data_IF_329236852934
#
_entry.id   IF_329236852934
#
_cell.length_a   1.000
_cell.length_b   1.000
_cell.length_c   1.000
_cell.angle_alpha   90.00
_cell.angle_beta   90.00
_cell.angle_gamma   90.00
#
_symmetry.space_group_name_H-M   'P 1'
#
loop_
_entity.id
_entity.type
_entity.pdbx_description
1 polymer ?
#
# COMPACT_ATOMS: atom_id res chain seq x y z
N UNK A 1 -7.96 61.89 30.18
CA UNK A 1 -6.77 62.55 30.00
C UNK A 1 -5.48 61.42 29.87
N UNK A 2 -4.25 61.86 29.54
CA UNK A 2 -2.85 61.33 29.10
C UNK A 2 -2.42 60.22 28.35
N UNK A 3 -2.30 60.95 26.70
CA UNK A 3 -1.64 60.04 26.06
C UNK A 3 -0.55 59.65 25.98
N UNK A 4 0.49 58.79 26.04
CA UNK A 4 2.34 58.87 25.86
C UNK A 4 2.57 58.18 25.10
N UNK A 5 2.87 58.85 23.56
CA UNK A 5 3.87 58.80 22.49
C UNK A 5 5.11 57.86 22.53
N UNK A 6 5.27 56.96 21.73
CA UNK A 6 6.34 56.16 21.28
C UNK A 6 7.50 57.16 20.48
N UNK A 7 8.68 56.72 20.46
CA UNK A 7 9.68 58.03 19.77
C UNK A 7 9.69 57.14 17.93
N UNK A 8 9.62 57.94 17.12
CA UNK A 8 10.48 57.71 15.63
C UNK A 8 11.77 57.19 15.53
N UNK A 9 12.19 56.30 15.17
CA UNK A 9 13.62 56.69 14.37
C UNK A 9 13.65 56.41 12.94
N UNK A 10 13.98 57.21 12.22
CA UNK A 10 14.23 57.48 10.92
C UNK A 10 15.73 57.05 10.75
N UNK A 11 15.44 55.83 9.57
CA UNK A 11 16.80 56.02 8.87
C UNK A 11 16.91 55.93 7.38
N UNK A 12 17.74 56.72 7.17
CA UNK A 12 18.08 57.40 5.72
C UNK A 12 18.37 56.70 4.58
N UNK A 13 17.86 56.61 3.78
CA UNK A 13 17.86 56.08 2.07
C UNK A 13 19.35 56.23 1.87
N UNK A 14 20.12 54.84 1.24
CA UNK A 14 21.32 55.51 0.98
C UNK A 14 21.37 54.53 -0.04
N UNK A 15 21.25 54.88 -1.42
CA UNK A 15 21.13 54.98 -2.87
C UNK A 15 22.71 54.14 -3.54
N UNK A 16 22.62 52.34 -3.59
CA UNK A 16 24.27 52.33 -3.81
C UNK A 16 23.91 51.66 -5.61
N UNK A 17 24.78 51.55 -6.76
CA UNK A 17 24.48 51.32 -8.10
C UNK A 17 24.03 50.07 -8.61
N UNK A 18 23.11 50.34 -9.87
CA UNK A 18 23.45 49.56 -10.92
C UNK A 18 24.82 48.49 -11.24
N UNK A 19 24.94 47.27 -11.21
CA UNK A 19 26.28 46.86 -11.73
C UNK A 19 25.25 45.51 -12.66
N UNK A 20 25.21 46.23 -14.18
CA UNK A 20 25.17 44.83 -15.52
C UNK A 20 26.02 44.03 -14.93
N UNK A 21 25.85 42.69 -15.22
CA UNK A 21 26.37 41.70 -15.92
C UNK A 21 25.75 40.67 -16.84
N UNK A 22 26.26 40.59 -18.26
CA UNK A 22 25.49 40.04 -19.32
C UNK A 22 27.03 38.84 -19.23
N UNK A 23 27.17 37.85 -19.19
CA UNK A 23 27.84 36.39 -19.33
C UNK A 23 27.21 35.75 -18.97
N UNK A 24 26.92 34.61 -19.94
CA UNK A 24 27.48 34.11 -20.85
C UNK A 24 26.82 32.58 -19.94
N UNK A 25 26.55 31.18 -20.73
CA UNK A 25 26.72 29.87 -21.11
C UNK A 25 27.88 29.47 -21.09
N UNK A 26 28.43 28.40 -20.31
CA UNK A 26 28.68 27.04 -20.39
C UNK A 26 28.80 26.41 -19.33
N UNK A 27 28.89 24.57 -19.19
CA UNK A 27 28.65 23.80 -18.48
C UNK A 27 30.07 23.84 -17.76
N UNK A 28 30.26 23.72 -15.98
CA UNK A 28 30.73 22.95 -15.06
C UNK A 28 29.83 22.28 -14.29
N UNK A 29 30.16 21.11 -14.46
CA UNK A 29 29.95 19.72 -13.42
C UNK A 29 30.02 20.23 -12.05
N UNK A 30 29.54 19.91 -11.00
CA UNK A 30 29.81 20.37 -9.89
C UNK A 30 29.88 19.05 -9.01
N UNK A 31 31.07 18.50 -8.85
CA UNK A 31 31.45 17.69 -8.05
C UNK A 31 31.25 18.26 -6.78
N UNK A 32 30.31 17.55 -5.69
CA UNK A 32 30.34 18.03 -3.94
C UNK A 32 30.68 16.90 -3.15
N UNK A 33 31.33 17.06 -2.66
CA UNK A 33 32.15 16.25 -2.20
C UNK A 33 31.27 15.94 -0.60
N UNK A 34 30.51 15.36 0.17
CA UNK A 34 30.34 14.67 1.19
C UNK A 34 29.82 13.34 1.40
N UNK A 35 30.73 12.68 2.15
CA UNK A 35 30.27 11.60 3.06
C UNK A 35 30.64 10.11 2.09
N UNK A 36 31.20 8.87 2.24
CA UNK A 36 31.99 8.18 2.01
C UNK A 36 31.70 7.55 3.28
N UNK A 37 30.91 6.39 3.42
CA UNK A 37 30.74 5.41 4.14
C UNK A 37 29.83 4.60 4.30
N UNK A 38 29.11 4.09 2.92
CA UNK A 38 28.32 2.75 2.69
C UNK A 38 29.78 2.06 2.01
N UNK A 39 29.80 0.46 2.83
CA UNK A 39 30.34 -0.74 2.20
C UNK A 39 29.71 -1.08 1.06
N UNK A 40 31.13 -2.01 0.21
CA UNK A 40 30.42 -3.01 -0.92
C UNK A 40 29.31 -3.87 -0.47
N UNK A 41 28.44 -3.68 -1.48
CA UNK A 41 27.50 -4.42 -1.78
C UNK A 41 27.72 -6.04 -2.54
N UNK A 42 28.70 -6.51 -2.21
CA UNK A 42 29.22 -7.96 -2.69
C UNK A 42 29.22 -9.22 -2.08
N UNK A 43 28.72 -9.04 -0.92
CA UNK A 43 28.03 -10.42 0.20
C UNK A 43 27.29 -10.81 0.26
N UNK A 44 26.65 -11.29 -1.57
CA UNK A 44 25.87 -11.83 -1.31
C UNK A 44 26.34 -13.53 -0.33
N UNK A 45 25.53 -13.43 0.53
CA UNK A 45 25.55 -14.62 1.34
C UNK A 45 24.55 -16.00 0.25
N UNK A 46 25.41 -16.46 -0.44
CA UNK A 46 25.19 -17.93 -1.41
C UNK A 46 25.48 -18.35 -0.02
N UNK A 47 23.99 -19.09 0.59
CA UNK A 47 23.37 -20.25 1.25
C UNK A 47 23.34 -21.33 0.09
N UNK A 48 24.68 -21.73 0.02
CA UNK A 48 24.61 -22.87 -1.13
C UNK A 48 25.33 -24.38 0.20
N UNK A 49 24.25 -25.13 -0.08
CA UNK A 49 24.69 -26.34 0.93
C UNK A 49 25.81 -26.70 0.22
N UNK A 50 26.61 -26.39 1.40
CA UNK A 50 28.13 -27.20 0.64
C UNK A 50 28.27 -28.19 1.53
N UNK A 51 28.31 -30.00 0.75
CA UNK A 51 27.89 -30.86 1.23
C UNK A 51 29.24 -30.88 1.95
N UNK A 52 29.54 -31.15 3.58
CA UNK A 52 30.08 -31.35 4.78
C UNK A 52 31.10 -32.83 4.46
N UNK A 53 32.22 -32.33 3.73
CA UNK A 53 32.78 -33.37 3.59
C UNK A 53 33.56 -33.87 4.78
N UNK A 54 33.03 -34.75 5.08
CA UNK A 54 33.54 -35.64 6.38
C UNK A 54 34.94 -35.84 6.43
N UNK A 55 35.84 -35.02 7.62
CA UNK A 55 37.12 -35.26 7.79
C UNK A 55 37.02 -36.13 8.57
N UNK A 56 37.89 -37.57 8.72
CA UNK A 56 37.71 -38.64 9.84
C UNK A 56 39.38 -37.84 10.03
N UNK A 57 38.89 -37.29 11.30
CA UNK A 57 40.10 -37.00 12.39
C UNK A 57 39.22 -36.21 13.69
N UNK A 58 38.29 -37.12 14.46
CA UNK A 58 38.10 -36.33 15.75
C UNK A 58 38.88 -36.36 16.75
N UNK A 59 39.43 -35.93 16.71
CA UNK A 59 40.26 -35.39 18.48
C UNK A 59 38.82 -35.39 19.07
N UNK A 60 38.68 -36.01 20.09
CA UNK A 60 37.96 -36.10 21.13
C UNK A 60 38.81 -34.91 22.28
N UNK A 61 38.20 -34.09 21.71
CA UNK A 61 38.09 -32.92 23.02
C UNK A 61 37.28 -32.71 24.23
N UNK A 62 37.15 -33.82 24.91
CA UNK A 62 36.59 -33.55 25.99
C UNK A 62 35.99 -32.30 26.21
N UNK A 63 34.97 -31.89 25.78
CA UNK A 63 34.48 -30.84 26.16
C UNK A 63 33.81 -30.33 27.58
N UNK A 64 34.33 -30.05 28.65
CA UNK A 64 33.94 -30.30 29.72
C UNK A 64 33.24 -28.58 30.04
N UNK A 65 32.05 -28.49 29.27
CA UNK A 65 31.52 -26.99 29.11
C UNK A 65 31.11 -27.23 30.68
N UNK A 66 31.13 -25.64 31.14
CA UNK A 66 30.50 -26.11 32.59
C UNK A 66 28.82 -25.83 32.26
N UNK A 67 28.34 -26.04 32.77
CA UNK A 67 26.77 -26.12 33.03
C UNK A 67 26.30 -24.85 33.10
N UNK A 68 25.45 -24.57 31.84
CA UNK A 68 25.42 -23.14 32.11
C UNK A 68 24.83 -22.57 33.30
N UNK A 69 25.06 -22.17 34.05
CA UNK A 69 24.65 -21.02 35.28
C UNK A 69 23.51 -20.46 34.78
N UNK A 70 21.84 -20.94 35.55
CA UNK A 70 20.83 -20.12 35.35
C UNK A 70 20.63 -18.65 35.62
N UNK A 71 20.65 -17.97 34.73
CA UNK A 71 20.65 -16.30 35.00
C UNK A 71 19.76 -15.80 36.25
N UNK A 72 18.69 -16.46 37.09
CA UNK A 72 18.03 -16.09 37.57
C UNK A 72 18.31 -17.07 39.04
N UNK A 73 19.60 -17.60 38.88
CA UNK A 73 20.53 -17.67 40.61
C UNK A 73 21.45 -16.47 40.55
N UNK A 74 21.44 -15.15 40.14
CA UNK A 74 22.36 -14.10 40.15
C UNK A 74 21.67 -13.45 41.40
N UNK A 75 22.60 -12.52 42.35
CA UNK A 75 22.07 -11.93 43.65
C UNK A 75 20.82 -10.65 42.95
N UNK A 76 20.07 -10.41 43.93
CA UNK A 76 19.06 -9.73 43.46
C UNK A 76 19.39 -8.21 42.61
N UNK A 77 20.25 -7.65 43.24
CA UNK A 77 21.20 -6.31 42.81
C UNK A 77 21.38 -6.74 42.01
N UNK A 78 22.35 -7.55 41.02
CA UNK A 78 22.89 -8.04 39.86
C UNK A 78 21.82 -7.98 38.90
N UNK A 79 20.75 -8.85 39.29
CA UNK A 79 19.75 -8.48 37.98
C UNK A 79 18.84 -7.22 38.04
N UNK A 80 19.02 -6.51 39.28
CA UNK A 80 18.28 -5.35 39.31
C UNK A 80 18.96 -4.22 38.29
N UNK A 81 20.03 -4.29 38.39
CA UNK A 81 21.62 -3.41 37.98
C UNK A 81 21.36 -3.47 36.47
N UNK A 82 21.25 -5.17 35.73
CA UNK A 82 21.54 -5.63 34.83
C UNK A 82 19.89 -4.65 34.14
N UNK A 83 19.05 -5.25 34.52
CA UNK A 83 17.53 -4.88 34.20
C UNK A 83 17.64 -2.79 34.03
N UNK A 84 18.04 -2.19 35.17
CA UNK A 84 18.22 -0.82 34.95
C UNK A 84 19.01 -0.55 34.02
N UNK A 85 20.18 -1.18 33.46
CA UNK A 85 20.58 -0.74 32.55
C UNK A 85 20.81 -0.78 31.15
N UNK A 86 19.36 -2.05 30.69
CA UNK A 86 18.71 -2.08 29.61
C UNK A 86 17.85 -1.04 29.39
N UNK A 87 17.34 -1.10 27.94
CA UNK A 87 16.03 -0.02 27.24
C UNK A 87 14.62 -0.76 28.22
N UNK A 88 14.06 0.92 28.22
CA UNK A 88 12.51 0.02 29.26
C UNK A 88 11.75 -1.04 28.88
N UNK A 89 11.81 -1.15 27.27
CA UNK A 89 11.08 -1.95 26.22
C UNK A 89 11.73 -3.69 27.06
N UNK A 90 13.05 -3.55 27.04
CA UNK A 90 14.15 -4.76 27.29
C UNK A 90 13.75 -5.40 28.12
N UNK A 91 14.11 -3.81 29.36
CA UNK A 91 14.05 -4.64 30.78
C UNK A 91 12.47 -4.98 31.33
N UNK A 92 11.28 -4.62 30.88
CA UNK A 92 10.22 -5.28 30.92
C UNK A 92 10.12 -6.71 30.33
N UNK A 93 10.28 -6.79 28.94
CA UNK A 93 10.57 -8.32 28.62
C UNK A 93 11.30 -9.04 29.72
N UNK A 94 12.66 -8.83 29.99
CA UNK A 94 13.05 -9.51 31.34
C UNK A 94 12.49 -10.18 32.67
N UNK A 95 11.97 -8.87 32.80
CA UNK A 95 11.17 -8.86 33.93
C UNK A 95 9.80 -9.86 33.51
N UNK A 96 9.37 -9.95 32.61
CA UNK A 96 8.15 -11.07 32.44
C UNK A 96 8.80 -12.50 31.77
N UNK A 97 10.18 -12.50 31.43
CA UNK A 97 10.35 -13.61 30.77
C UNK A 97 10.37 -15.42 31.42
N UNK A 98 10.56 -15.17 33.14
CA UNK A 98 9.50 -15.83 33.74
C UNK A 98 9.24 -15.75 35.38
N UNK A 99 8.53 -16.76 35.95
CA UNK A 99 8.18 -16.16 37.26
C UNK A 99 8.95 -15.59 38.55
N UNK A 100 9.95 -15.79 38.36
CA UNK A 100 11.19 -15.85 39.37
C UNK A 100 11.69 -14.11 38.78
N UNK A 101 11.86 -14.23 37.50
CA UNK A 101 12.31 -12.68 37.27
C UNK A 101 11.14 -11.95 37.55
N UNK A 102 10.09 -12.17 37.42
CA UNK A 102 8.90 -11.32 37.51
C UNK A 102 8.55 -10.97 39.23
N UNK A 103 8.72 -11.96 40.29
CA UNK A 103 9.42 -11.63 41.54
C UNK A 103 9.91 -10.74 42.12
N UNK A 104 11.38 -11.16 41.32
CA UNK A 104 12.57 -10.44 41.83
C UNK A 104 12.56 -8.85 41.59
N UNK A 105 12.46 -8.70 40.13
CA UNK A 105 12.13 -7.41 39.33
C UNK A 105 10.96 -6.47 39.74
N UNK A 106 10.10 -7.00 39.66
CA UNK A 106 8.25 -6.86 39.80
C UNK A 106 7.73 -6.18 38.80
N UNK A 107 7.03 -5.37 38.77
CA UNK A 107 6.03 -4.31 37.90
C UNK A 107 6.64 -3.43 37.74
N UNK A 108 7.75 -2.73 38.48
CA UNK A 108 8.29 -1.71 37.98
C UNK A 108 8.82 -1.14 36.50
N UNK A 109 9.19 -2.35 36.02
CA UNK A 109 9.73 -2.06 34.34
C UNK A 109 8.30 -1.98 33.61
N UNK A 110 7.51 -2.23 33.86
CA UNK A 110 6.12 -3.00 33.39
C UNK A 110 5.20 -1.80 33.14
N UNK A 111 5.43 -0.69 34.43
CA UNK A 111 4.89 -0.01 34.77
C UNK A 111 5.48 1.23 33.81
N UNK A 112 6.73 1.78 33.71
CA UNK A 112 7.56 2.41 33.19
C UNK A 112 7.04 2.92 31.81
N UNK A 113 6.50 1.17 30.91
CA UNK A 113 6.04 1.60 29.55
C UNK A 113 4.28 2.41 29.89
N UNK A 114 3.92 2.51 30.88
CA UNK A 114 2.44 2.87 31.07
C UNK A 114 3.19 4.64 30.86
N UNK A 115 3.84 5.23 31.03
CA UNK A 115 4.27 6.58 31.45
C UNK A 115 4.59 6.54 29.97
N UNK A 116 4.03 7.04 28.87
CA UNK A 116 3.91 7.96 28.00
C UNK A 116 5.07 9.00 27.78
N UNK A 117 6.09 8.47 27.12
CA UNK A 117 7.38 9.66 27.03
C UNK A 117 6.73 10.87 26.05
N UNK A 118 6.49 11.41 26.61
CA UNK A 118 5.19 13.34 26.87
C UNK A 118 6.11 13.76 25.47
N UNK A 119 5.55 13.52 24.30
CA UNK A 119 5.36 14.03 23.21
C UNK A 119 4.21 14.64 23.21
N UNK A 120 4.28 15.71 23.20
CA UNK A 120 3.30 16.97 23.06
C UNK A 120 2.31 16.52 22.43
N UNK A 121 0.66 16.01 22.60
CA UNK A 121 -0.32 15.59 22.49
C UNK A 121 -0.96 15.49 21.17
N UNK A 122 -0.08 15.31 20.35
CA UNK A 122 -0.87 15.14 18.90
C UNK A 122 -1.68 14.40 18.62
N UNK A 123 -3.02 14.61 17.90
CA UNK A 123 -3.78 13.27 17.53
C UNK A 123 -2.81 12.54 16.91
N UNK A 124 -2.83 11.20 16.73
CA UNK A 124 -2.23 10.57 16.01
C UNK A 124 -2.87 10.82 14.54
N UNK A 125 -3.68 10.62 13.95
CA UNK A 125 -4.09 11.07 13.29
C UNK A 125 -3.72 12.37 12.59
N UNK A 126 -3.32 13.38 13.19
CA UNK A 126 -3.00 14.23 12.83
C UNK A 126 -1.42 14.74 12.28
N UNK A 127 -0.82 13.47 13.35
CA UNK A 127 0.57 13.25 12.63
C UNK A 127 1.11 12.27 11.63
N UNK A 128 -0.03 11.60 11.19
CA UNK A 128 0.47 10.94 10.22
C UNK A 128 -0.28 11.95 8.90
N UNK A 129 -1.59 12.46 9.15
CA UNK A 129 -1.31 13.32 8.00
C UNK A 129 -0.66 14.68 7.57
N UNK A 130 0.46 14.89 8.51
CA UNK A 130 1.46 16.03 8.01
C UNK A 130 2.63 15.26 7.60
N UNK A 131 2.96 14.10 7.53
CA UNK A 131 3.67 13.55 7.40
C UNK A 131 5.22 14.40 7.93
N UNK A 132 4.92 14.75 9.17
CA UNK A 132 5.90 15.41 10.57
C UNK A 132 6.67 14.26 10.75
N UNK A 133 8.31 14.08 9.76
CA UNK A 133 9.49 13.64 10.12
C UNK A 133 8.88 12.84 11.56
N UNK A 134 8.12 11.45 11.31
CA UNK A 134 7.75 11.11 12.86
C UNK A 134 9.13 9.86 13.04
N UNK A 135 9.90 11.19 13.69
CA UNK A 135 11.04 10.45 14.39
C UNK A 135 10.63 10.40 15.98
N UNK A 136 9.05 10.78 16.04
CA UNK A 136 8.77 10.82 17.34
C UNK A 136 8.56 9.30 17.88
N UNK A 137 9.75 9.49 18.77
CA UNK A 137 9.72 7.93 19.72
C UNK A 137 9.55 6.41 19.34
N UNK A 138 9.60 5.13 18.80
CA UNK A 138 9.39 4.33 19.45
C UNK A 138 8.84 3.96 21.01
N UNK A 139 7.88 4.60 21.08
CA UNK A 139 7.11 4.17 22.57
C UNK A 139 7.53 3.03 22.84
N UNK A 140 8.41 2.59 24.20
CA UNK A 140 8.90 1.55 24.30
C UNK A 140 7.89 0.13 24.42
N UNK A 141 6.84 0.82 24.75
CA UNK A 141 5.65 -0.03 24.98
C UNK A 141 5.20 -0.43 23.56
N UNK A 142 5.29 0.23 22.80
CA UNK A 142 5.15 -0.73 20.97
C UNK A 142 6.60 -1.70 20.69
N UNK A 143 7.24 -1.45 21.12
CA UNK A 143 8.58 -2.44 20.86
C UNK A 143 8.28 -3.25 21.61
N UNK A 144 8.27 -3.44 22.99
CA UNK A 144 8.19 -4.54 24.02
C UNK A 144 6.85 -5.61 23.61
N UNK A 145 5.62 -4.09 22.85
CA UNK A 145 4.27 -5.15 22.59
C UNK A 145 5.07 -5.67 21.44
N UNK A 146 5.52 -5.77 19.90
CA UNK A 146 6.26 -6.01 18.94
C UNK A 146 6.94 -7.43 19.72
N UNK A 147 8.10 -7.42 20.51
CA UNK A 147 8.53 -8.06 20.88
C UNK A 147 7.91 -9.36 21.24
N UNK A 148 7.10 -9.58 22.17
CA UNK A 148 6.36 -9.99 22.62
C UNK A 148 4.89 -10.71 22.01
N UNK A 149 4.68 -9.91 20.63
CA UNK A 149 3.77 -10.58 19.34
C UNK A 149 4.67 -11.68 19.17
N UNK A 150 5.86 -11.20 18.64
CA UNK A 150 6.66 -12.55 17.80
C UNK A 150 6.36 -13.93 18.48
N UNK A 151 6.42 -13.71 19.91
CA UNK A 151 6.55 -15.47 20.58
C UNK A 151 5.42 -15.33 21.04
N UNK A 152 4.26 -14.83 20.29
CA UNK A 152 2.65 -15.37 20.56
C UNK A 152 2.22 -15.24 19.36
N UNK A 153 1.76 -16.44 18.72
CA UNK A 153 1.32 -16.78 16.85
C UNK A 153 0.23 -15.87 17.03
N UNK A 154 -0.84 -15.75 17.60
CA UNK A 154 -2.19 -15.26 17.18
C UNK A 154 -1.86 -13.96 17.35
N UNK A 155 -1.13 -13.12 18.03
CA UNK A 155 -1.31 -12.01 18.47
C UNK A 155 -0.22 -10.80 17.15
N UNK A 156 -1.47 -9.57 16.99
CA UNK A 156 0.03 -8.75 16.47
C UNK A 156 0.00 -7.53 17.01
N UNK A 157 0.90 -7.26 17.04
CA UNK A 157 1.00 -5.18 17.43
C UNK A 157 0.34 -4.32 16.35
N UNK A 158 -1.04 -3.72 17.41
CA UNK A 158 -1.65 -2.43 16.41
C UNK A 158 -0.77 -0.98 16.99
N UNK A 159 -0.39 -0.91 15.48
CA UNK A 159 0.91 0.80 16.07
C UNK A 159 -0.02 1.62 15.92
N UNK A 160 -1.32 2.08 15.61
CA UNK A 160 -2.29 2.66 16.35
C UNK A 160 -3.05 3.03 17.50
N UNK A 161 -2.96 1.68 18.20
CA UNK A 161 -3.53 1.43 19.31
C UNK A 161 -2.32 1.52 20.40
N UNK A 162 -1.69 0.59 20.04
CA UNK A 162 -0.61 0.74 20.92
C UNK A 162 -0.62 -0.87 21.72
N UNK A 163 -1.49 -1.63 21.06
CA UNK A 163 -2.27 -2.74 22.23
C UNK A 163 -1.70 -4.47 21.27
N UNK A 164 -1.72 -4.86 21.54
CA UNK A 164 -2.06 -6.46 21.31
C UNK A 164 -3.74 -6.86 21.11
N UNK A 165 -3.07 -7.00 19.95
CA UNK A 165 -4.56 -7.75 18.54
C UNK A 165 -4.31 -9.36 18.66
N UNK A 166 -5.41 -10.00 19.79
CA UNK A 166 -5.33 -11.29 18.79
C UNK A 166 -6.56 -11.29 17.28
N UNK A 167 -5.31 -12.23 16.61
CA UNK A 167 -5.98 -12.87 15.47
C UNK A 167 -6.71 -14.04 15.27
N UNK A 168 -7.97 -14.20 15.11
CA UNK A 168 -8.56 -16.21 15.11
C UNK A 168 -8.35 -16.58 14.17
N UNK A 169 -7.84 -17.95 14.12
CA UNK A 169 -7.93 -18.97 13.23
C UNK A 169 -8.88 -18.36 12.03
N UNK A 170 -10.56 -18.29 12.30
CA UNK A 170 -11.19 -17.67 11.10
C UNK A 170 -11.06 -16.62 10.73
N UNK A 171 -9.80 -16.08 10.47
CA UNK A 171 -9.58 -14.64 9.74
C UNK A 171 -9.14 -14.64 8.53
N UNK A 172 -9.64 -16.03 7.53
CA UNK A 172 -9.23 -16.34 6.24
C UNK A 172 -10.81 -15.60 5.50
N UNK A 173 -11.73 -15.63 6.69
CA UNK A 173 -13.38 -15.33 5.25
C UNK A 173 -13.81 -13.85 6.00
N UNK A 174 -13.03 -13.17 7.17
CA UNK A 174 -13.68 -12.20 7.54
C UNK A 174 -12.52 -11.32 8.00
N UNK A 175 -11.65 -10.86 7.21
CA UNK A 175 -10.65 -9.93 7.36
C UNK A 175 -11.04 -8.62 7.53
N UNK A 176 -12.88 -7.94 7.55
CA UNK A 176 -13.04 -6.76 7.18
C UNK A 176 -13.61 -6.30 9.12
N UNK A 177 -14.39 -7.29 9.63
CA UNK A 177 -15.20 -7.14 10.52
C UNK A 177 -14.77 -6.54 11.89
N UNK A 178 -13.56 -6.70 12.16
CA UNK A 178 -13.46 -6.18 13.54
C UNK A 178 -11.96 -5.54 13.49
N UNK A 179 -11.57 -4.53 12.73
CA UNK A 179 -11.02 -3.35 12.73
C UNK A 179 -11.13 -3.23 14.27
N UNK A 180 -9.89 -2.52 14.83
CA UNK A 180 -9.80 -1.19 16.20
C UNK A 180 -10.29 -0.35 15.78
N UNK A 181 -11.49 -0.17 16.47
CA UNK A 181 -12.18 1.14 15.88
C UNK A 181 -11.94 2.49 15.10
N UNK A 182 -10.19 2.81 15.25
CA UNK A 182 -9.84 3.85 14.75
C UNK A 182 -8.39 3.65 13.91
N UNK A 183 -8.59 3.21 12.77
CA UNK A 183 -8.07 2.22 11.92
C UNK A 183 -8.42 3.49 10.43
N UNK A 184 -9.12 4.03 10.56
CA UNK A 184 -9.27 4.76 9.01
C UNK A 184 -8.35 5.53 8.37
N UNK A 185 -7.60 5.93 9.42
CA UNK A 185 -5.96 7.01 9.15
C UNK A 185 -5.20 5.86 8.30
N UNK A 186 -5.03 4.98 8.36
CA UNK A 186 -3.93 3.83 7.67
C UNK A 186 -4.37 2.82 6.78
N UNK A 187 -5.83 3.11 6.33
CA UNK A 187 -6.16 2.24 4.66
C UNK A 187 -5.29 2.92 3.60
N UNK A 188 -4.88 1.82 3.06
CA UNK A 188 -4.80 2.22 1.64
C UNK A 188 -5.74 2.92 0.56
N UNK A 189 -5.76 4.36 0.67
CA UNK A 189 -6.46 5.21 -0.34
C UNK A 189 -6.62 4.72 -1.59
N UNK A 190 -5.69 3.48 -1.95
CA UNK A 190 -6.10 3.03 -3.43
C UNK A 190 -6.62 1.74 -3.45
N UNK A 191 -7.16 0.96 -2.06
CA UNK A 191 -8.02 -0.57 -2.20
C UNK A 191 -8.83 0.21 -1.25
N UNK A 192 -10.05 1.53 -1.97
CA UNK A 192 -11.44 1.93 -1.55
C UNK A 192 -11.78 1.53 -0.36
N UNK A 193 -10.69 1.71 0.76
CA UNK A 193 -10.83 1.81 2.08
C UNK A 193 -10.86 -0.19 2.98
N UNK A 194 -10.74 -0.83 2.56
CA UNK A 194 -10.63 -2.38 2.37
C UNK A 194 -10.17 -3.20 2.99
N UNK A 195 -8.57 -2.75 2.62
CA UNK A 195 -7.36 -3.19 3.43
C UNK A 195 -6.61 -2.46 4.55
N UNK A 196 -6.87 -2.92 5.55
CA UNK A 196 -5.73 -1.80 6.75
C UNK A 196 -4.53 -2.60 6.60
N UNK A 197 -3.66 -2.00 7.29
CA UNK A 197 -2.23 -2.34 7.49
C UNK A 197 -2.23 -3.55 8.43
N UNK A 198 -3.42 -3.81 10.02
CA UNK A 198 -2.74 -4.60 10.50
C UNK A 198 -2.84 -6.23 9.92
N UNK A 199 -4.69 -5.73 9.10
CA UNK A 199 -4.67 -7.79 7.93
C UNK A 199 -4.04 -7.99 7.09
N UNK A 200 -2.95 -7.22 6.95
CA UNK A 200 -1.61 -7.01 6.13
C UNK A 200 -0.52 -7.87 7.11
N UNK A 201 -0.31 -7.01 7.98
CA UNK A 201 0.48 -7.62 8.69
C UNK A 201 0.33 -8.97 9.97
N UNK A 202 -0.42 -9.14 10.00
CA UNK A 202 -1.03 -10.47 10.49
C UNK A 202 -1.32 -11.80 9.31
N UNK A 203 -1.51 -11.18 7.98
CA UNK A 203 -1.21 -12.17 7.11
C UNK A 203 0.61 -12.55 6.78
N UNK A 204 1.30 -11.80 6.46
CA UNK A 204 2.19 -11.94 7.19
C UNK A 204 3.04 -12.63 8.00
N UNK A 205 2.46 -12.28 9.11
CA UNK A 205 3.02 -12.79 10.58
C UNK A 205 2.75 -14.76 10.36
N UNK A 206 1.36 -14.92 9.53
CA UNK A 206 1.11 -16.17 9.56
C UNK A 206 1.95 -17.05 8.33
N UNK A 207 2.70 -16.32 7.26
CA UNK A 207 3.38 -16.35 6.58
C UNK A 207 4.71 -17.01 7.19
N UNK A 208 5.59 -15.77 7.34
CA UNK A 208 6.51 -16.45 8.56
C UNK A 208 6.77 -16.91 9.63
N UNK A 209 5.53 -17.75 10.12
CA UNK A 209 5.46 -18.65 10.51
C UNK A 209 5.10 -20.20 9.69
N UNK A 210 5.15 -20.12 8.60
CA UNK A 210 5.00 -21.15 7.82
C UNK A 210 3.63 -21.89 7.70
N UNK A 211 3.05 -21.13 8.19
CA UNK A 211 1.24 -21.67 8.30
C UNK A 211 0.32 -21.43 7.26
N UNK A 212 1.22 -20.34 5.95
CA UNK A 212 0.24 -20.40 4.99
C UNK A 212 1.49 -20.32 3.82
N UNK A 213 1.50 -21.35 3.07
CA UNK A 213 2.22 -21.72 1.60
C UNK A 213 2.24 -20.41 0.36
N UNK A 214 1.26 -19.76 0.27
CA UNK A 214 0.14 -18.98 -1.09
C UNK A 214 -0.51 -17.99 -1.02
N UNK A 215 -0.22 -17.05 -2.10
CA UNK A 215 -1.37 -16.07 -2.59
C UNK A 215 -2.63 -15.77 -1.59
N UNK A 216 -3.29 -14.89 -0.98
CA UNK A 216 -4.63 -14.72 -0.48
C UNK A 216 -5.09 -13.98 -1.55
N UNK A 217 -5.66 -15.00 -2.16
CA UNK A 217 -6.54 -13.78 -2.76
C UNK A 217 -7.70 -13.32 -2.19
N UNK A 218 -7.40 -11.96 -2.04
CA UNK A 218 -8.63 -11.06 -1.81
C UNK A 218 -9.45 -10.94 -3.30
N UNK A 219 -10.42 -11.43 -3.50
CA UNK A 219 -11.46 -11.40 -4.10
C UNK A 219 -12.60 -10.61 -3.77
N UNK A 220 -12.24 -9.31 -3.89
CA UNK A 220 -13.24 -8.40 -3.52
C UNK A 220 -13.45 -7.46 -5.26
N UNK A 221 -14.61 -8.18 -6.14
CA UNK A 221 -14.54 -8.06 -7.32
C UNK A 221 -16.11 -6.66 -7.17
N UNK A 222 -15.56 -5.38 -7.44
CA UNK A 222 -16.37 -4.02 -7.52
C UNK A 222 -16.66 -3.93 -8.72
N UNK A 223 -18.16 -4.08 -8.47
CA UNK A 223 -18.56 -3.18 -9.97
C UNK A 223 -18.87 -2.03 -9.37
N UNK A 224 -18.14 -0.36 -10.00
CA UNK A 224 -18.49 0.41 -9.90
C UNK A 224 -19.00 1.84 -11.14
N UNK A 225 -19.78 2.28 -11.07
CA UNK A 225 -20.40 3.15 -11.97
C UNK A 225 -20.24 4.78 -12.02
N UNK A 226 -18.98 4.75 -12.68
CA UNK A 226 -18.39 6.14 -12.36
C UNK A 226 -18.98 7.24 -12.45
N UNK A 227 -20.21 7.53 -13.35
CA UNK A 227 -21.25 8.83 -12.96
C UNK A 227 -22.38 8.14 -13.86
N UNK A 228 -23.45 8.51 -13.27
CA UNK A 228 -25.34 8.21 -14.03
C UNK A 228 -25.25 8.24 -15.25
N UNK A 229 -24.13 9.79 -15.87
CA UNK A 229 -25.08 10.33 -17.16
C UNK A 229 -23.58 10.26 -17.79
N UNK A 230 -22.44 9.97 -17.49
CA UNK A 230 -21.27 9.08 -18.49
C UNK A 230 -21.51 7.84 -19.08
N UNK A 231 -22.13 6.93 -18.16
CA UNK A 231 -22.62 5.77 -18.60
C UNK A 231 -21.51 4.53 -18.43
N UNK A 232 -20.09 5.37 -18.40
CA UNK A 232 -18.80 4.51 -17.78
C UNK A 232 -18.98 3.34 -16.61
N UNK A 233 -19.09 1.80 -17.61
CA UNK A 233 -18.98 0.57 -16.10
C UNK A 233 -17.51 0.60 -15.79
N UNK A 234 -17.14 0.52 -14.48
CA UNK A 234 -15.88 0.17 -14.12
C UNK A 234 -16.00 -1.24 -13.37
N UNK A 235 -15.31 -2.44 -14.02
CA UNK A 235 -14.66 -3.03 -12.76
C UNK A 235 -13.65 -3.53 -12.37
N UNK A 236 -13.54 -4.05 -11.27
CA UNK A 236 -12.41 -3.71 -10.39
C UNK A 236 -12.17 -4.71 -9.82
N UNK A 237 -10.77 -5.48 -9.94
CA UNK A 237 -10.62 -6.59 -9.45
C UNK A 237 -9.19 -6.39 -8.87
N UNK A 238 -9.10 -6.57 -7.51
CA UNK A 238 -7.59 -6.94 -5.91
C UNK A 238 -7.52 -7.90 -5.97
N UNK A 239 -5.78 -7.88 -5.82
CA UNK A 239 -5.57 -9.59 -5.12
C UNK A 239 -4.06 -9.30 -4.54
N UNK A 240 -3.95 -9.74 -3.43
CA UNK A 240 -2.82 -9.58 -2.62
C UNK A 240 -2.12 -11.50 -2.78
N UNK A 241 -0.77 -10.77 -3.14
CA UNK A 241 0.66 -11.58 -2.95
C UNK A 241 1.61 -12.08 -2.41
N UNK A 242 1.88 -12.65 -1.35
CA UNK A 242 3.20 -12.26 -0.29
C UNK A 242 3.98 -13.28 -1.23
N UNK A 243 4.79 -12.53 -1.75
CA UNK A 243 5.83 -12.96 -2.53
C UNK A 243 7.27 -13.26 -1.86
N UNK A 244 7.52 -14.36 -2.30
CA UNK A 244 8.31 -15.41 -1.46
C UNK A 244 9.80 -15.13 -2.01
N UNK A 245 10.07 -14.27 -2.93
CA UNK A 245 11.37 -13.92 -3.59
C UNK A 245 12.16 -12.72 -2.46
N UNK A 246 11.08 -11.67 -2.43
CA UNK A 246 11.44 -10.49 -2.02
C UNK A 246 10.57 -10.21 -0.51
N UNK A 247 9.85 -11.62 -0.12
CA UNK A 247 9.49 -11.47 1.60
C UNK A 247 8.71 -10.61 1.57
N UNK A 248 7.86 -9.63 0.51
CA UNK A 248 7.13 -8.57 0.39
C UNK A 248 5.55 -9.12 0.26
N UNK A 249 4.36 -8.21 0.82
CA UNK A 249 3.31 -7.84 0.01
C UNK A 249 3.27 -7.54 -0.87
N UNK A 250 2.88 -8.01 -2.29
CA UNK A 250 2.35 -7.17 -3.13
C UNK A 250 1.33 -7.08 -3.38
N UNK A 251 0.15 -6.07 -3.78
CA UNK A 251 -0.71 -5.85 -4.50
C UNK A 251 -0.71 -5.84 -5.79
N UNK A 252 -2.00 -6.24 -6.54
CA UNK A 252 -2.71 -6.27 -7.46
C UNK A 252 -3.77 -5.29 -7.93
N UNK A 253 -3.86 -4.35 -8.34
CA UNK A 253 -5.60 -4.22 -9.12
C UNK A 253 -5.44 -3.98 -10.27
N UNK A 254 -6.82 -4.46 -11.00
CA UNK A 254 -6.65 -4.57 -12.11
C UNK A 254 -8.35 -3.61 -11.97
N UNK A 255 -8.29 -2.52 -13.18
CA UNK A 255 -9.40 -1.89 -13.65
C UNK A 255 -9.33 -2.38 -14.95
N UNK A 256 -10.88 -2.45 -15.31
CA UNK A 256 -11.55 -2.13 -16.56
C UNK A 256 -12.53 -1.40 -17.04
N UNK A 257 -11.80 -0.58 -17.53
CA UNK A 257 -13.84 0.34 -17.93
C UNK A 257 -14.22 0.19 -19.39
N UNK A 258 -15.18 0.45 -19.19
CA UNK A 258 -15.87 -0.01 -20.91
C UNK A 258 -16.02 1.29 -21.05
N UNK A 259 -16.19 1.77 -22.44
CA UNK A 259 -16.21 2.68 -22.84
C UNK A 259 -17.35 2.46 -24.28
N UNK A 260 -18.72 2.65 -24.36
CA UNK A 260 -19.45 2.59 -24.96
C UNK A 260 -18.90 3.05 -26.38
N UNK A 261 -19.03 1.77 -27.70
CA UNK A 261 -19.37 2.31 -28.62
C UNK A 261 -19.99 3.55 -29.59
N UNK A 262 -21.63 3.53 -28.98
CA UNK A 262 -22.72 4.23 -29.43
C UNK A 262 -23.06 5.14 -28.14
N UNK A 263 -22.06 6.38 -27.37
CA UNK A 263 -22.51 7.32 -26.89
C UNK A 263 -23.72 8.02 -27.98
N UNK A 264 -25.23 8.03 -28.00
CA UNK A 264 -26.23 8.79 -28.20
C UNK A 264 -26.37 9.87 -27.18
N UNK A 265 -24.88 10.45 -27.11
CA UNK A 265 -25.47 11.82 -26.36
C UNK A 265 -26.30 12.65 -27.90
N UNK A 266 -27.60 12.43 -27.17
CA UNK A 266 -28.76 13.23 -27.85
C UNK A 266 -27.96 14.27 -28.21
N UNK A 267 -28.11 14.88 -29.15
CA UNK A 267 -27.63 15.92 -29.99
C UNK A 267 -28.04 17.47 -29.23
N UNK A 268 -27.84 17.36 -27.94
CA UNK A 268 -27.13 18.85 -27.30
C UNK A 268 -25.99 19.12 -28.09
N UNK A 269 -26.64 20.32 -28.13
CA UNK A 269 -25.03 21.52 -28.62
C UNK A 269 -24.14 21.27 -27.62
N UNK A 270 -23.75 20.45 -26.85
CA UNK A 270 -22.66 20.79 -25.84
C UNK A 270 -21.19 20.36 -26.10
N UNK A 271 -20.19 21.31 -26.50
CA UNK A 271 -18.94 21.45 -27.08
C UNK A 271 -18.41 20.44 -26.47
N UNK A 272 -18.56 20.53 -24.51
CA UNK A 272 -18.10 19.59 -23.96
C UNK A 272 -18.07 17.58 -23.77
N UNK A 273 -18.50 17.49 -24.95
CA UNK A 273 -18.83 15.79 -24.86
C UNK A 273 -16.93 15.11 -25.02
N UNK A 274 -16.43 15.43 -23.84
CA UNK A 274 -15.76 14.93 -23.39
C UNK A 274 -15.34 14.15 -22.08
N UNK A 275 -15.06 13.23 -21.26
CA UNK A 275 -15.47 12.82 -20.26
C UNK A 275 -13.79 12.98 -19.90
N UNK A 276 -13.44 13.95 -18.77
CA UNK A 276 -11.81 13.64 -18.33
C UNK A 276 -12.42 13.10 -16.71
N UNK A 277 -11.36 12.32 -16.29
CA UNK A 277 -11.30 11.59 -14.83
C UNK A 277 -10.08 11.38 -14.54
N UNK A 278 -9.82 11.28 -13.50
CA UNK A 278 -8.44 11.39 -12.45
C UNK A 278 -8.24 10.06 -12.54
N UNK A 279 -7.48 9.30 -12.71
CA UNK A 279 -6.99 7.43 -12.07
C UNK A 279 -5.59 8.25 -11.05
N UNK A 280 -5.74 7.19 -10.08
CA UNK A 280 -4.62 7.47 -8.84
C UNK A 280 -3.72 6.43 -9.52
N UNK A 281 -2.79 6.09 -9.98
CA UNK A 281 -1.95 4.45 -10.54
C UNK A 281 -1.35 4.77 -9.03
N UNK A 282 -0.64 5.68 -8.22
CA UNK A 282 0.16 5.64 -7.28
C UNK A 282 0.00 7.27 -6.70
N UNK A 283 0.58 7.26 -5.61
CA UNK A 283 0.53 8.96 -4.81
C UNK A 283 1.42 9.61 -5.62
N UNK A 284 2.38 9.37 -6.48
CA UNK A 284 3.36 10.33 -7.41
C UNK A 284 2.68 10.30 -8.63
N UNK A 285 1.81 9.08 -9.39
CA UNK A 285 1.48 9.64 -10.66
C UNK A 285 -0.35 9.39 -10.67
N UNK A 286 -0.76 10.36 -10.82
CA UNK A 286 -1.73 11.00 -11.55
C UNK A 286 -2.23 10.73 -13.32
N UNK A 287 -2.94 9.99 -13.90
CA UNK A 287 -3.39 9.97 -14.94
C UNK A 287 -4.64 10.80 -15.37
N UNK A 288 -4.31 12.02 -16.12
CA UNK A 288 -5.56 12.60 -16.75
C UNK A 288 -5.74 11.86 -17.85
N UNK A 289 -6.93 10.72 -17.91
CA UNK A 289 -7.24 10.21 -18.63
C UNK A 289 -8.48 11.06 -19.14
N UNK A 290 -8.31 11.35 -20.83
CA UNK A 290 -9.18 11.81 -21.57
C UNK A 290 -10.30 11.12 -22.60
N UNK A 291 -11.25 10.87 -23.06
CA UNK A 291 -12.03 10.00 -23.84
C UNK A 291 -12.46 10.93 -24.92
N UNK A 292 -12.25 11.41 -26.00
CA UNK A 292 -13.30 11.49 -27.20
C UNK A 292 -14.24 10.77 -27.58
N UNK A 293 -15.46 10.83 -27.34
CA UNK A 293 -16.50 10.17 -27.62
C UNK A 293 -16.82 10.23 -29.65
N UNK A 294 -16.72 11.04 -29.39
CA UNK A 294 -16.30 11.63 -31.36
C UNK A 294 -14.96 11.08 -31.99
N UNK A 295 -13.93 11.04 -31.64
CA UNK A 295 -13.10 10.57 -32.10
C UNK A 295 -12.56 8.83 -31.81
N UNK A 296 -13.63 8.77 -31.02
CA UNK A 296 -12.94 7.41 -30.03
C UNK A 296 -11.61 7.54 -29.94
N UNK A 297 -11.40 8.34 -29.45
CA UNK A 297 -10.21 8.35 -29.22
C UNK A 297 -9.80 8.62 -27.56
N UNK A 298 -9.58 7.37 -27.04
CA UNK A 298 -8.67 7.94 -25.60
C UNK A 298 -7.28 8.26 -25.42
N UNK A 299 -7.25 9.26 -24.63
CA UNK A 299 -5.93 10.24 -24.97
C UNK A 299 -5.17 10.18 -23.10
N UNK A 300 -4.23 9.41 -22.79
CA UNK A 300 -3.92 9.85 -21.27
C UNK A 300 -2.29 10.67 -21.35
N UNK A 301 -2.91 11.60 -20.07
CA UNK A 301 -1.85 12.95 -20.16
C UNK A 301 -0.87 13.57 -21.30
N UNK A 302 -2.04 13.32 -22.10
CA UNK A 302 -1.57 14.28 -23.61
C UNK A 302 -0.64 12.74 -24.51
N UNK A 303 -1.05 12.06 -24.70
CA UNK A 303 -0.73 10.70 -25.40
C UNK A 303 -1.26 10.13 -25.47
N UNK A 304 -1.54 9.82 -26.82
CA UNK A 304 -2.31 8.78 -27.39
C UNK A 304 -1.92 7.42 -27.18
N UNK A 305 -3.15 6.48 -26.79
CA UNK A 305 -2.86 4.89 -26.43
C UNK A 305 -2.98 4.16 -27.60
N UNK A 306 -2.06 4.00 -28.62
CA UNK A 306 -2.16 2.94 -29.54
C UNK A 306 -1.47 1.86 -29.61
N UNK A 307 -1.06 1.32 -28.61
CA UNK A 307 -0.60 0.22 -27.96
C UNK A 307 -0.19 -0.01 -26.76
N UNK A 308 -0.34 -1.06 -26.13
CA UNK A 308 -0.27 -1.42 -24.93
C UNK A 308 1.36 -0.83 -24.49
N UNK A 309 1.26 -0.61 -22.86
CA UNK A 309 2.47 0.20 -22.40
C UNK A 309 2.63 0.07 -20.68
N UNK A 310 3.67 -1.13 -20.79
CA UNK A 310 4.32 -1.36 -19.60
C UNK A 310 4.72 0.09 -19.12
N UNK A 311 4.75 0.63 -17.83
CA UNK A 311 5.68 1.39 -17.53
C UNK A 311 5.57 1.64 -15.50
N UNK A 312 7.05 1.92 -14.82
CA UNK A 312 7.20 2.05 -13.68
C UNK A 312 7.06 3.33 -12.67
N UNK A 313 6.65 3.27 -12.21
CA UNK A 313 7.11 4.57 -11.13
C UNK A 313 8.45 5.12 -10.44
N UNK A 314 8.77 6.04 -10.70
CA UNK A 314 10.40 6.81 -10.32
C UNK A 314 10.37 6.91 -8.82
N UNK A 315 9.26 6.84 -7.67
CA UNK A 315 8.98 7.17 -6.96
C UNK A 315 8.69 6.24 -5.74
N UNK A 316 8.10 5.42 -6.24
CA UNK A 316 7.87 4.06 -5.50
C UNK A 316 7.84 3.22 -6.08
N UNK A 317 7.82 1.90 -5.71
CA UNK A 317 7.98 0.31 -6.27
C UNK A 317 6.34 0.08 -6.80
N UNK A 318 5.86 0.73 -8.00
CA UNK A 318 4.56 0.60 -8.35
C UNK A 318 5.13 0.32 -10.28
N UNK A 319 4.41 -0.74 -10.50
CA UNK A 319 4.37 -1.10 -11.99
C UNK A 319 3.10 -0.85 -12.26
N UNK A 320 2.70 -0.77 -13.93
CA UNK A 320 1.97 -0.84 -14.09
C UNK A 320 1.66 -0.67 -16.08
N UNK A 321 0.26 -1.37 -16.44
CA UNK A 321 0.41 -1.94 -17.48
C UNK A 321 -1.03 -0.75 -18.20
N UNK A 322 -1.14 -0.56 -19.06
CA UNK A 322 -1.57 -0.18 -20.21
C UNK A 322 -2.41 -0.55 -21.16
N UNK A 323 -3.73 -0.53 -21.41
CA UNK A 323 -4.01 -0.96 -22.91
C UNK A 323 -5.46 -0.74 -23.21
N UNK A 324 -5.81 -0.43 -24.40
CA UNK A 324 -7.09 -0.11 -24.94
C UNK A 324 -7.09 -1.31 -26.10
N UNK A 325 -8.49 -1.92 -25.79
CA UNK A 325 -8.88 -3.38 -26.92
C UNK A 325 -10.08 -2.53 -27.59
N UNK A 326 -10.15 -2.14 -29.09
CA UNK A 326 -11.43 -1.65 -29.40
C UNK A 326 -11.95 -3.72 -29.50
N UNK A 327 -13.19 -3.10 -29.34
CA UNK A 327 -14.46 -4.28 -29.27
C UNK A 327 -14.90 -4.01 -30.77
N UNK A 328 -15.12 -3.34 -31.57
CA UNK A 328 -16.08 -2.62 -32.58
C UNK A 328 -16.97 -2.05 -32.31
N UNK A 329 -18.66 -2.64 -32.32
CA UNK A 329 -19.54 -2.35 -32.30
C UNK A 329 -19.46 -2.12 -30.03
N UNK A 330 -18.87 -2.97 -29.81
CA UNK A 330 -19.03 -3.29 -28.45
C UNK A 330 -18.83 -1.85 -27.61
N UNK A 331 -17.76 -0.67 -28.05
CA UNK A 331 -17.21 -0.03 -27.58
C UNK A 331 -15.57 -0.25 -27.62
N UNK A 332 -14.55 0.49 -26.89
CA UNK A 332 -13.51 0.55 -26.26
C UNK A 332 -13.51 -0.10 -25.22
N UNK A 333 -12.35 -1.12 -24.61
CA UNK A 333 -12.10 -1.45 -23.03
C UNK A 333 -10.86 -0.65 -22.95
N UNK A 334 -10.43 -0.19 -21.91
CA UNK A 334 -9.45 0.64 -21.46
C UNK A 334 -9.42 -0.65 -20.11
N UNK A 335 -7.82 -1.02 -20.19
CA UNK A 335 -7.33 -2.41 -19.01
C UNK A 335 -6.53 -1.48 -18.26
N UNK A 336 -6.41 -0.78 -16.96
CA UNK A 336 -5.32 -0.40 -16.24
C UNK A 336 -4.98 -1.75 -15.41
N UNK A 337 -4.09 -2.29 -15.53
CA UNK A 337 -3.33 -3.30 -14.67
C UNK A 337 -2.11 -2.25 -13.46
N UNK A 338 -2.17 -2.48 -12.35
CA UNK A 338 -1.19 -1.85 -11.60
C UNK A 338 -0.60 -2.42 -10.23
N UNK A 339 0.50 -3.02 -10.30
CA UNK A 339 1.28 -4.03 -9.10
C UNK A 339 2.20 -2.56 -8.25
N UNK A 340 1.94 -3.02 -6.73
CA UNK A 340 2.31 -2.29 -6.05
C UNK A 340 3.15 -3.32 -4.90
N UNK A 341 4.59 -3.13 -5.01
CA UNK A 341 4.56 -3.64 -3.45
C UNK A 341 4.76 -2.90 -2.15
N UNK A 342 4.51 -3.32 -1.14
CA UNK A 342 4.02 -2.69 0.03
C UNK A 342 5.19 -2.61 1.49
N UNK A 343 6.31 -3.39 0.97
CA UNK A 343 6.98 -3.72 1.75
C UNK A 343 6.68 -5.62 2.47
N UNK A 344 7.73 -5.40 3.68
CA UNK A 344 7.53 -6.53 4.50
C UNK A 344 6.20 -6.71 5.25
N UNK A 345 5.36 -5.39 5.48
CA UNK A 345 4.50 -5.67 6.16
C UNK A 345 4.44 -5.91 7.91
N UNK A 346 6.08 -5.51 8.02
CA UNK A 346 6.23 -5.80 9.91
C UNK A 346 5.77 -4.36 10.14
N UNK A 347 6.18 -3.34 9.63
CA UNK A 347 5.72 -1.95 10.05
C UNK A 347 5.07 -1.10 9.64
N UNK A 348 3.67 -0.49 9.56
CA UNK A 348 3.28 0.70 8.80
C UNK A 348 4.39 2.04 8.50
N UNK A 349 5.87 2.10 9.47
CA UNK A 349 6.81 3.20 8.96
C UNK A 349 7.09 2.22 8.04
N UNK A 350 7.13 1.60 7.16
CA UNK A 350 7.87 0.87 6.10
C UNK A 350 7.86 2.20 4.77
N UNK A 351 8.95 1.81 4.09
CA UNK A 351 9.01 3.22 3.36
C UNK A 351 8.01 3.17 2.59
N UNK A 352 7.87 1.55 1.42
CA UNK A 352 6.58 1.06 0.81
C UNK A 352 6.05 0.99 0.92
N UNK A 353 5.12 1.27 2.09
CA UNK A 353 4.12 1.48 2.32
C UNK A 353 3.49 2.76 2.80
N UNK A 354 4.15 3.91 3.40
CA UNK A 354 4.49 5.53 3.61
C UNK A 354 3.76 5.96 2.22
N UNK A 355 4.96 5.49 1.44
CA UNK A 355 4.79 5.90 -0.03
C UNK A 355 3.42 5.58 -0.57
N UNK A 356 2.97 4.49 -0.52
CA UNK A 356 1.48 3.79 -0.92
C UNK A 356 0.80 4.61 -0.23
N UNK A 357 0.26 4.84 0.97
CA UNK A 357 -0.32 6.15 1.64
C UNK A 357 -0.60 7.54 1.97
N UNK A 358 0.69 7.71 1.34
CA UNK A 358 1.00 9.35 0.92
C UNK A 358 0.25 9.88 -0.03
N UNK A 359 -0.55 11.17 0.42
CA UNK A 359 -1.66 11.73 -0.25
C UNK A 359 -0.78 12.84 -1.36
N UNK A 360 -0.22 12.14 -2.33
CA UNK A 360 0.49 13.12 -3.46
C UNK A 360 -0.13 14.91 -3.69
N UNK A 361 -1.35 14.90 -3.21
CA UNK A 361 -1.68 16.50 -3.40
C UNK A 361 -1.81 17.39 -2.25
N UNK A 362 -0.99 16.81 -1.16
CA UNK A 362 -0.52 17.32 -0.13
C UNK A 362 0.91 18.29 0.24
N UNK A 363 2.30 17.44 -0.61
CA UNK A 363 3.12 17.34 -0.52
C UNK A 363 3.66 18.48 -1.59
N UNK A 364 3.67 19.59 -0.82
CA UNK A 364 4.42 21.16 -2.19
C UNK A 364 6.19 20.34 -2.27
N UNK A 365 6.72 19.60 -3.15
CA UNK A 365 8.13 19.38 -3.47
C UNK A 365 8.89 19.55 -2.63
N UNK A 366 8.51 18.41 -1.61
CA UNK A 366 9.88 18.18 -0.62
C UNK A 366 10.18 16.35 -1.63
N UNK A 367 11.39 16.87 -2.11
CA UNK A 367 11.69 15.29 -3.05
C UNK A 367 11.88 14.20 -1.82
N UNK A 368 10.64 13.76 -2.70
CA UNK A 368 10.99 11.94 -2.22
C UNK A 368 11.73 11.50 -3.13
N UNK A 369 13.26 11.00 -2.64
CA UNK A 369 14.14 10.59 -3.02
C UNK A 369 13.67 9.60 -4.39
N UNK A 370 13.99 9.78 -5.30
CA UNK A 370 13.56 8.58 -5.87
C UNK A 370 14.09 7.26 -5.46
N UNK A 371 13.30 6.16 -6.23
CA UNK A 371 13.59 4.91 -5.46
C UNK A 371 14.41 3.52 -6.37
N UNK A 372 15.65 3.48 -6.05
CA UNK A 372 16.54 2.39 -7.29
C UNK A 372 15.61 1.15 -7.06
N UNK A 373 14.71 0.68 -7.74
CA UNK A 373 14.27 -0.81 -8.13
C UNK A 373 14.67 -0.62 -9.63
N UNK A 374 14.38 -1.73 -10.01
CA UNK A 374 14.43 -2.57 -11.33
C UNK A 374 12.65 -2.54 -12.12
N UNK A 375 12.76 -1.35 -12.60
CA UNK A 375 11.55 -1.42 -13.32
C UNK A 375 10.74 -2.37 -13.75
N UNK A 376 9.62 -2.69 -13.75
CA UNK A 376 9.18 -4.14 -13.72
C UNK A 376 9.37 -5.38 -13.02
N UNK A 377 9.78 -5.27 -11.59
CA UNK A 377 10.29 -5.98 -10.91
C UNK A 377 9.09 -6.51 -10.03
N UNK A 378 8.33 -5.48 -10.20
CA UNK A 378 6.82 -5.48 -9.16
C UNK A 378 6.54 -6.82 -9.84
N UNK A 379 5.86 -6.29 -10.83
CA UNK A 379 4.72 -7.00 -11.99
C UNK A 379 5.46 -8.59 -11.90
N UNK A 380 6.53 -8.39 -12.13
CA UNK A 380 7.24 -9.56 -12.31
C UNK A 380 7.29 -11.19 -11.18
N UNK A 381 7.61 -10.33 -9.90
CA UNK A 381 7.12 -10.98 -8.44
C UNK A 381 6.10 -11.67 -8.84
N UNK A 382 5.16 -10.64 -8.87
CA UNK A 382 3.79 -11.09 -8.63
C UNK A 382 3.18 -12.26 -10.01
N UNK A 383 3.40 -11.68 -11.46
CA UNK A 383 2.87 -12.45 -12.41
C UNK A 383 3.74 -13.90 -12.65
N UNK A 384 4.89 -13.74 -12.33
CA UNK A 384 6.30 -14.73 -12.62
C UNK A 384 6.65 -14.10 -13.79
N UNK A 385 6.38 -13.22 -15.24
CA UNK A 385 6.67 -12.89 -16.08
C UNK A 385 7.41 -11.42 -15.92
N UNK A 386 7.87 -11.00 -17.05
CA UNK A 386 8.33 -9.89 -17.41
C UNK A 386 7.14 -9.07 -17.59
N UNK A 387 7.31 -7.68 -17.27
CA UNK A 387 6.28 -7.09 -17.09
C UNK A 387 5.66 -6.46 -18.60
N UNK A 388 6.65 -6.47 -19.65
CA UNK A 388 6.79 -6.13 -21.14
C UNK A 388 5.97 -7.47 -21.98
N UNK A 389 5.90 -8.69 -21.58
CA UNK A 389 5.17 -9.86 -21.61
C UNK A 389 3.97 -10.35 -21.27
N UNK A 390 3.47 -8.86 -20.56
CA UNK A 390 2.11 -9.68 -19.22
C UNK A 390 1.28 -9.26 -20.11
N UNK A 391 0.59 -9.88 -20.21
CA UNK A 391 -0.90 -9.84 -21.33
C UNK A 391 -2.32 -9.58 -20.10
N UNK A 392 -2.98 -8.88 -20.47
CA UNK A 392 -4.05 -8.81 -19.35
C UNK A 392 -4.59 -10.10 -18.95
N UNK A 393 -6.03 -10.11 -17.93
CA UNK A 393 -6.44 -11.33 -17.73
C UNK A 393 -7.96 -11.02 -18.82
N UNK A 394 -7.08 -12.49 -20.19
CA UNK A 394 -7.75 -11.85 -21.41
C UNK A 394 -9.43 -12.38 -21.53
N UNK A 395 -10.16 -12.69 -20.33
CA UNK A 395 -11.43 -12.70 -20.47
C UNK A 395 -12.32 -11.61 -18.76
N UNK A 396 -12.51 -10.53 -19.47
CA UNK A 396 -14.01 -10.68 -18.39
C UNK A 396 -14.63 -11.87 -19.00
N UNK A 397 -15.00 -12.45 -17.22
CA UNK A 397 -15.81 -13.90 -17.44
C UNK A 397 -16.80 -13.13 -18.27
N UNK A 398 -17.35 -14.12 -19.07
CA UNK A 398 -18.98 -14.22 -19.67
C UNK A 398 -19.86 -13.53 -18.39
N UNK A 399 -20.05 -13.71 -17.16
CA UNK A 399 -20.65 -13.06 -16.33
C UNK A 399 -20.04 -11.79 -16.06
N UNK A 400 -19.39 -10.82 -16.24
CA UNK A 400 -18.67 -10.18 -16.18
C UNK A 400 -19.53 -8.89 -16.96
N UNK A 401 -19.23 -9.31 -18.32
CA UNK A 401 -20.29 -9.30 -19.48
C UNK A 401 -21.87 -9.22 -19.38
N UNK A 402 -22.22 -10.04 -18.89
CA UNK A 402 -23.86 -10.31 -18.52
C UNK A 402 -23.94 -9.29 -17.89
N UNK A 403 -23.56 -8.73 -16.79
CA UNK A 403 -23.49 -7.54 -15.60
C UNK A 403 -23.35 -6.42 -16.38
N UNK A 404 -22.29 -6.16 -17.51
CA UNK A 404 -22.29 -4.80 -18.36
C UNK A 404 -23.56 -5.36 -19.47
N UNK A 405 -23.87 -6.31 -19.79
CA UNK A 405 -24.93 -5.93 -21.29
C UNK A 405 -26.49 -5.81 -19.74
N UNK A 406 -26.67 -6.08 -19.46
CA UNK A 406 -28.04 -6.01 -18.39
C UNK A 406 -27.95 -4.40 -18.09
N UNK A 407 -27.53 -3.31 -18.28
CA UNK A 407 -27.43 -1.94 -18.19
C UNK A 407 -27.92 -1.10 -19.69
N UNK A 408 -28.84 -0.17 -19.33
CA UNK A 408 -29.67 0.46 -20.68
C UNK A 408 -28.45 0.67 -21.09
N UNK A 409 -27.29 1.14 -21.63
CA UNK A 409 -26.55 1.59 -22.63
C UNK A 409 -26.45 -0.01 -23.66
N UNK A 410 -26.82 -1.14 -23.24
CA UNK A 410 -26.77 -2.62 -24.21
C UNK A 410 -28.10 -2.44 -24.79
N UNK A 411 -29.40 -1.86 -24.01
CA UNK A 411 -30.62 -2.02 -24.56
C UNK A 411 -31.34 -1.15 -25.23
N UNK A 412 -30.04 0.11 -25.58
CA UNK A 412 -30.57 0.68 -26.54
C UNK A 412 -30.54 0.19 -27.85
N UNK A 413 -29.11 -0.96 -27.76
CA UNK A 413 -28.90 -1.19 -29.16
C UNK A 413 -30.32 -2.35 -29.46
N UNK A 414 -30.62 -2.86 -28.49
CA UNK A 414 -31.53 -4.17 -28.57
C UNK A 414 -32.67 -3.45 -29.52
N UNK A 415 -33.57 -2.20 -28.89
CA UNK A 415 -34.30 -1.75 -29.39
C UNK A 415 -34.09 -0.67 -30.78
N UNK A 416 -33.25 -0.68 -31.10
CA UNK A 416 -32.68 -0.39 -32.86
C UNK A 416 -32.32 -1.93 -33.78
N UNK A 417 -32.22 -2.51 -33.14
CA UNK A 417 -31.77 -3.95 -34.06
C UNK A 417 -33.51 -4.37 -34.07
N UNK A 418 -34.30 -4.38 -33.17
CA UNK A 418 -35.62 -4.43 -33.02
C UNK A 418 -36.47 -3.79 -33.98
N UNK A 419 -35.94 -2.35 -34.32
CA UNK A 419 -36.61 -1.57 -35.01
C UNK A 419 -36.21 -1.72 -36.34
N UNK A 420 -35.58 -2.16 -36.43
CA UNK A 420 -35.29 -2.70 -38.31
C UNK A 420 -36.22 -4.15 -38.57
N UNK A 421 -36.32 -4.49 -37.66
CA UNK A 421 -37.37 -5.99 -37.81
C UNK A 421 -38.73 -5.64 -37.51
N UNK A 422 -39.54 -5.28 -38.01
CA UNK A 422 -41.19 -4.58 -37.91
C UNK A 422 -41.79 -5.75 -37.04
N UNK A 423 -42.40 -4.84 -36.22
CA UNK A 423 -43.52 -5.34 -34.88
C UNK A 423 -44.09 -6.61 -34.74
N UNK A 424 -44.23 -6.50 -33.25
CA UNK A 424 -45.28 -6.97 -32.43
C UNK A 424 -45.65 -6.80 -30.73
N UNK A 425 -45.98 -6.07 -30.52
CA UNK A 425 -46.73 -6.11 -29.24
C UNK A 425 -46.51 -6.97 -28.34
N UNK A 426 -45.80 -6.77 -27.11
CA UNK A 426 -46.62 -6.84 -25.46
C UNK A 426 -45.58 -6.75 -24.31
N UNK A 427 -46.29 -6.03 -23.15
CA UNK A 427 -45.44 -5.66 -22.10
C UNK A 427 -45.03 -6.61 -20.90
N UNK A 428 -43.62 -6.49 -20.71
CA UNK A 428 -43.10 -6.65 -19.61
C UNK A 428 -43.25 -6.72 -18.75
N UNK A 429 -43.76 -7.38 -17.43
CA UNK A 429 -44.11 -7.41 -15.79
C UNK A 429 -42.93 -7.53 -15.54
N UNK A 430 -43.04 -6.46 -14.46
CA UNK A 430 -41.92 -6.14 -13.39
C UNK A 430 -41.54 -7.72 -12.95
N UNK A 431 -39.79 -8.15 -12.81
CA UNK A 431 -39.71 -9.29 -11.88
C UNK A 431 -38.72 -8.31 -10.74
N UNK A 432 -39.13 -8.55 -9.77
CA UNK A 432 -37.92 -7.84 -8.68
C UNK A 432 -37.06 -9.93 -8.44
N UNK A 433 -36.17 -9.60 -8.70
CA UNK A 433 -34.81 -10.52 -8.01
C UNK A 433 -34.36 -10.08 -6.55
N UNK A 434 -34.94 -10.91 -5.94
CA UNK A 434 -34.44 -11.25 -4.08
C UNK A 434 -34.36 -12.86 -4.63
N UNK A 435 -33.04 -12.70 -3.92
CA UNK A 435 -32.54 -14.75 -3.36
C UNK A 435 -31.69 -14.97 -4.54
N UNK A 436 -30.45 -15.18 -4.39
CA UNK A 436 -29.21 -15.75 -4.60
C UNK A 436 -29.57 -17.15 -3.86
N UNK A 437 -29.25 -18.71 -4.12
CA UNK A 437 -29.41 -19.43 -3.78
C UNK A 437 -28.19 -20.53 -3.92
N UNK A 438 -27.14 -19.69 -4.14
CA UNK A 438 -25.88 -20.16 -3.97
C UNK A 438 -25.24 -20.45 -2.64
N UNK A 439 -25.96 -19.12 -1.16
CA UNK A 439 -25.30 -18.85 -0.31
C UNK A 439 -26.10 -19.89 1.11
N UNK A 440 -26.83 -21.00 0.88
CA UNK A 440 -27.49 -21.68 1.43
C UNK A 440 -26.68 -23.32 1.61
N UNK A 441 -26.51 -23.52 0.28
CA UNK A 441 -25.59 -24.76 0.30
C UNK A 441 -24.37 -25.13 0.70
N UNK A 442 -23.72 -24.29 1.52
CA UNK A 442 -22.48 -24.27 2.58
C UNK A 442 -22.52 -24.13 4.03
N UNK A 443 -24.08 -24.44 4.55
CA UNK A 443 -24.17 -24.45 6.20
C UNK A 443 -25.21 -25.83 6.11
N UNK A 444 -24.92 -27.10 5.39
CA UNK A 444 -25.10 -28.59 5.79
C UNK A 444 -24.01 -29.06 6.25
#
# INVERSE_FOLDING_TARGET
>A
MGNNKSPNVSMDTAALPEKDTRISADDKQSHSPVTSLIENPALVLDLRLLPLESSPASIEIASQAPKPKNICALPIDVLAHLADALPPDTAALLSISCKTMWRTLGSKYVGALNNPYRAVSFPVHAMYRRNLNIQLDRSYRYNFLRLLARDLPNHITCYPCNKLHMFGPAYGQNLLVYSCAFHVDNALPLLEGYVSFHILQAAMKRYHQRHITLSIPLYDETITFLSPTSQLVECSREAIHISHTTNSIIVRKQRILLLPANHHYASYEDPDASISWDYPICPHLKWDCFYDFRARQLSVSDRSLASPRFQSCDYCMTDYHIAVQDRNEEGDVLYLTRWQDLGSGESPREFNWQNAIANGTAQGQDKVSRYAYEHGSVCEAFERVPGERFEFDESMREQDWEIVNRYPVSRARDMQRERGKGEKKLPLKILTARDDAMVRAWFE
#
